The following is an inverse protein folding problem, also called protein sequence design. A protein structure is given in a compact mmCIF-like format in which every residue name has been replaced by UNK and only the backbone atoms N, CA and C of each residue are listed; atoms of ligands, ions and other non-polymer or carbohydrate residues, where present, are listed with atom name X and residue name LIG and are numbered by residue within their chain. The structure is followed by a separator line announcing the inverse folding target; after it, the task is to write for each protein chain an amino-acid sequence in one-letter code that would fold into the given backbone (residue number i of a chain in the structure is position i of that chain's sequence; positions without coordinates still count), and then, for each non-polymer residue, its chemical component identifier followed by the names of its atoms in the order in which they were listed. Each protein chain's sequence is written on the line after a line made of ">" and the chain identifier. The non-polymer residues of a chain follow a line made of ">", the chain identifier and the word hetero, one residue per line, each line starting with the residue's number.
data_IF_821212249178
#
_entry.id   IF_821212249178
#
_cell.length_a   1.000
_cell.length_b   1.000
_cell.length_c   1.000
_cell.angle_alpha   90.00
_cell.angle_beta   90.00
_cell.angle_gamma   90.00
#
_symmetry.space_group_name_H-M   'P 1'
#
loop_
_entity.id
_entity.type
_entity.pdbx_description
1 polymer ?
#
# COMPACT_ATOMS: atom_id res chain seq x y z
N UNK A 1 -31.76 -7.10 -10.75
CA UNK A 1 -31.24 -6.34 -11.25
C UNK A 1 -29.61 -6.13 -10.61
N UNK A 2 -28.79 -6.48 -11.41
CA UNK A 2 -27.86 -6.06 -11.63
C UNK A 2 -26.78 -4.84 -11.15
N UNK A 3 -26.16 -4.49 -10.81
CA UNK A 3 -25.33 -2.85 -10.44
C UNK A 3 -23.63 -3.57 -11.04
N UNK A 4 -23.44 -2.86 -12.08
CA UNK A 4 -21.91 -3.34 -12.26
C UNK A 4 -21.66 -1.73 -11.73
N UNK A 5 -20.52 -1.93 -11.24
CA UNK A 5 -19.47 -1.12 -10.59
C UNK A 5 -18.51 -0.58 -11.11
N UNK A 6 -17.51 0.20 -12.18
CA UNK A 6 -16.32 0.64 -12.20
C UNK A 6 -15.37 0.84 -11.55
N UNK A 7 -14.75 0.45 -10.74
CA UNK A 7 -13.69 0.95 -9.33
C UNK A 7 -12.72 1.55 -10.20
N UNK A 8 -12.51 2.20 -11.29
CA UNK A 8 -11.27 2.72 -11.94
C UNK A 8 -12.53 4.36 -11.97
N UNK A 9 -13.86 4.03 -11.68
CA UNK A 9 -14.48 5.35 -11.87
C UNK A 9 -15.31 5.90 -10.69
N UNK A 10 -15.45 4.90 -9.65
CA UNK A 10 -15.66 5.04 -8.36
C UNK A 10 -15.10 4.32 -6.92
N UNK A 11 -15.16 5.57 -5.86
CA UNK A 11 -14.38 4.83 -5.22
C UNK A 11 -15.38 3.57 -4.24
N UNK A 12 -14.60 2.93 -3.71
CA UNK A 12 -15.33 1.96 -3.00
C UNK A 12 -15.95 1.92 -1.29
N UNK A 13 -17.38 2.38 -1.82
CA UNK A 13 -18.12 2.53 -0.92
C UNK A 13 -18.90 1.38 0.48
N UNK A 14 -17.18 0.40 0.37
CA UNK A 14 -17.58 -0.57 1.22
C UNK A 14 -16.23 -0.10 3.04
N UNK A 15 -16.77 -0.02 3.99
CA UNK A 15 -16.04 0.53 4.84
C UNK A 15 -15.02 -0.71 5.08
N UNK A 16 -14.01 -0.80 4.64
CA UNK A 16 -12.87 -1.35 5.06
C UNK A 16 -11.41 -0.97 5.98
N UNK A 17 -11.92 -2.12 7.08
CA UNK A 17 -10.44 -1.75 7.89
C UNK A 17 -8.93 -2.57 7.14
N UNK A 18 -8.12 -1.83 7.13
CA UNK A 18 -6.40 -1.81 6.14
C UNK A 18 -5.75 -2.80 7.35
N UNK A 19 -5.05 -2.95 7.07
CA UNK A 19 -3.13 -3.78 7.65
C UNK A 19 -2.63 -4.00 6.70
N UNK A 20 -1.48 -2.85 6.72
CA UNK A 20 -0.38 -3.65 6.38
C UNK A 20 0.72 -4.81 6.59
N UNK A 21 1.05 -5.49 5.89
CA UNK A 21 2.13 -6.37 6.85
C UNK A 21 3.28 -6.57 6.78
N UNK A 22 4.07 -5.75 7.99
CA UNK A 22 5.50 -5.01 7.43
C UNK A 22 6.50 -5.85 7.93
N UNK A 23 6.37 -6.62 8.53
CA UNK A 23 6.85 -7.93 9.87
C UNK A 23 7.94 -8.65 8.62
N UNK A 24 8.59 -8.57 7.85
CA UNK A 24 9.63 -9.13 6.80
C UNK A 24 10.68 -8.64 7.22
N UNK A 25 11.82 -9.79 6.90
CA UNK A 25 13.11 -9.66 7.23
C UNK A 25 14.06 -8.60 6.09
N UNK A 26 13.36 -8.58 5.01
CA UNK A 26 14.21 -8.26 4.10
C UNK A 26 15.08 -8.81 3.23
N UNK A 27 16.10 -9.91 3.56
CA UNK A 27 17.09 -10.08 3.25
C UNK A 27 17.35 -10.78 1.82
N UNK A 28 16.36 -10.80 0.97
CA UNK A 28 17.09 -10.57 -0.09
C UNK A 28 17.39 -9.56 -0.77
N UNK A 29 16.91 -8.18 -0.20
CA UNK A 29 17.07 -6.72 -0.78
C UNK A 29 18.56 -6.15 0.58
N UNK A 30 19.32 -7.23 1.15
CA UNK A 30 20.44 -7.08 1.52
C UNK A 30 21.62 -6.53 1.36
N UNK A 31 22.20 -5.74 0.90
CA UNK A 31 22.58 -4.68 2.41
C UNK A 31 21.52 -3.63 2.52
N UNK A 32 20.96 -3.45 1.84
CA UNK A 32 19.74 -2.45 1.69
C UNK A 32 19.22 -2.59 2.96
N UNK A 33 18.63 -3.68 3.38
CA UNK A 33 17.85 -3.64 4.61
C UNK A 33 18.31 -3.96 6.03
N UNK A 34 19.74 -3.91 6.01
CA UNK A 34 20.55 -3.77 7.07
C UNK A 34 20.21 -2.98 7.91
N UNK A 35 19.98 -1.78 7.54
CA UNK A 35 19.29 -0.59 9.04
C UNK A 35 18.52 -0.22 8.28
N UNK A 36 17.97 -0.24 7.52
CA UNK A 36 16.24 0.66 7.25
C UNK A 36 15.99 -0.43 6.80
N UNK A 37 14.30 -1.00 7.49
CA UNK A 37 13.71 -1.77 6.96
C UNK A 37 13.17 -1.34 5.73
N UNK A 38 12.26 -3.11 5.05
CA UNK A 38 12.23 -2.66 3.36
C UNK A 38 11.01 -1.77 3.23
N UNK A 39 9.86 -1.73 3.41
CA UNK A 39 8.52 -0.68 3.52
C UNK A 39 9.22 0.81 3.83
N UNK A 40 10.19 1.24 4.12
CA UNK A 40 11.13 2.33 4.31
C UNK A 40 12.44 2.46 2.88
N UNK A 41 12.43 1.94 2.23
CA UNK A 41 13.53 1.90 1.14
C UNK A 41 12.64 2.97 0.22
N UNK A 42 13.17 3.72 -0.46
CA UNK A 42 12.92 4.32 -1.37
C UNK A 42 12.77 3.90 -2.90
N UNK A 43 11.92 3.92 -3.80
CA UNK A 43 11.71 3.21 -5.03
C UNK A 43 11.05 4.87 -5.50
N UNK A 44 12.06 5.42 -6.25
CA UNK A 44 11.87 6.95 -6.97
C UNK A 44 11.91 7.59 -5.67
N UNK A 45 11.26 8.92 -5.53
CA UNK A 45 11.11 9.75 -4.95
C UNK A 45 10.29 9.57 -3.40
N UNK A 46 10.19 8.20 -3.38
CA UNK A 46 9.14 7.66 -1.99
C UNK A 46 9.30 6.63 -1.96
N UNK A 47 9.24 6.33 -0.23
CA UNK A 47 9.17 4.91 0.30
C UNK A 47 8.17 4.00 -0.18
N UNK A 48 8.32 2.70 -0.07
CA UNK A 48 7.63 1.68 -0.83
C UNK A 48 6.05 1.76 0.12
N UNK A 49 6.12 1.47 1.30
CA UNK A 49 5.07 2.00 2.19
C UNK A 49 4.49 3.11 1.64
N UNK A 50 5.02 4.42 1.35
CA UNK A 50 4.07 5.72 0.96
C UNK A 50 3.43 5.09 -0.55
N UNK A 51 3.84 4.67 -1.19
CA UNK A 51 3.12 4.04 -2.29
C UNK A 51 2.31 3.01 -1.85
N UNK A 52 2.24 2.29 -1.14
CA UNK A 52 0.84 1.40 -0.66
C UNK A 52 -0.21 2.42 -0.29
N UNK A 53 0.41 2.74 0.75
CA UNK A 53 -0.89 4.16 1.58
C UNK A 53 -1.57 4.69 0.31
N UNK A 54 -0.94 5.49 -0.74
CA UNK A 54 -1.28 6.26 -1.80
C UNK A 54 -2.09 5.13 -2.59
N UNK A 55 -2.00 4.09 -2.79
CA UNK A 55 -2.99 2.85 -3.47
C UNK A 55 -4.16 3.17 -2.82
N UNK A 56 -4.10 2.63 -1.36
CA UNK A 56 -5.40 2.19 -0.70
C UNK A 56 -5.93 3.85 -0.22
N UNK A 57 -5.81 5.25 -0.39
CA UNK A 57 -6.36 6.28 -0.53
C UNK A 57 -7.43 6.82 -1.71
N UNK A 58 -6.04 6.25 -2.54
CA UNK A 58 -6.96 5.92 -3.90
C UNK A 58 -8.29 5.34 -4.34
N UNK A 59 -8.41 4.34 -3.52
CA UNK A 59 -9.46 2.85 -3.99
C UNK A 59 -10.78 3.36 -2.41
N UNK A 60 -10.13 4.56 -1.84
CA UNK A 60 -11.29 5.49 -0.91
C UNK A 60 -10.99 4.78 0.53
N UNK A 61 -9.92 4.34 0.85
CA UNK A 61 -9.69 3.76 2.54
C UNK A 61 -9.62 4.73 2.76
N UNK A 62 -10.33 5.54 4.22
CA UNK A 62 -9.55 6.84 5.29
C UNK A 62 -9.24 6.12 6.32
N UNK A 63 -8.77 6.82 7.08
CA UNK A 63 -8.30 6.54 8.70
C UNK A 63 -9.87 7.74 9.19
#
# INVERSE_FOLDING_TARGET
>A
MVKILNLSEIQSIVPADVFIMAGGRGQRLMPLTADTPKPMLYVGDKPILEHNIDRLVRYGIKN
#
